data_IF_639605075497
#
_entry.id   IF_639605075497
#
_cell.length_a   1.000
_cell.length_b   1.000
_cell.length_c   1.000
_cell.angle_alpha   90.00
_cell.angle_beta   90.00
_cell.angle_gamma   90.00
#
_symmetry.space_group_name_H-M   'P 1'
#
loop_
_entity.id
_entity.type
_entity.pdbx_description
1 polymer ?
#
# COMPACT_ATOMS: atom_id res chain seq x y z
N UNK A 1 -14.61 -11.54 -6.18
CA UNK A 1 -13.52 -12.54 -6.27
C UNK A 1 -11.80 -12.70 -5.59
N UNK A 2 -12.56 -13.40 -4.79
CA UNK A 2 -11.10 -13.11 -3.74
C UNK A 2 -9.47 -13.16 -4.49
N UNK A 3 -9.28 -13.79 -5.19
CA UNK A 3 -7.93 -14.00 -6.29
C UNK A 3 -7.03 -12.44 -6.71
N UNK A 4 -8.10 -11.42 -7.13
CA UNK A 4 -7.64 -10.37 -7.53
C UNK A 4 -6.74 -9.72 -7.23
N UNK A 5 -6.25 -9.62 -6.18
CA UNK A 5 -5.21 -9.18 -5.64
C UNK A 5 -4.17 -9.60 -5.57
N UNK A 6 -4.06 -11.06 -5.15
CA UNK A 6 -2.87 -12.35 -5.38
C UNK A 6 -2.49 -12.36 -6.94
N UNK A 7 -3.33 -12.38 -8.02
CA UNK A 7 -3.15 -12.26 -9.18
C UNK A 7 -2.41 -10.97 -9.87
N UNK A 8 -2.67 -9.75 -9.23
CA UNK A 8 -2.13 -8.73 -9.90
C UNK A 8 -0.53 -8.51 -9.29
N UNK A 9 -0.21 -9.54 -8.12
CA UNK A 9 1.40 -9.68 -7.98
C UNK A 9 2.23 -9.85 -9.00
N UNK A 10 3.06 -8.89 -9.22
CA UNK A 10 4.62 -9.80 -9.86
C UNK A 10 5.01 -11.30 -9.71
N UNK A 11 5.06 -11.75 -11.15
CA UNK A 11 4.81 -13.10 -10.55
C UNK A 11 6.24 -13.44 -9.62
N UNK A 12 7.48 -12.80 -9.36
CA UNK A 12 8.31 -13.04 -8.49
C UNK A 12 8.11 -13.33 -7.05
N UNK A 13 6.70 -12.01 -6.23
CA UNK A 13 6.47 -11.75 -5.60
C UNK A 13 5.66 -12.76 -5.04
N UNK A 14 5.16 -13.79 -6.39
CA UNK A 14 4.10 -14.86 -6.34
C UNK A 14 4.63 -15.97 -5.79
N UNK A 15 6.11 -16.34 -6.37
CA UNK A 15 6.40 -17.34 -6.24
C UNK A 15 7.36 -17.74 -4.75
N UNK A 16 7.65 -16.33 -4.53
CA UNK A 16 9.01 -16.49 -2.87
C UNK A 16 8.55 -15.73 -1.98
N UNK A 17 7.51 -14.61 -1.91
CA UNK A 17 7.37 -13.91 -0.96
C UNK A 17 6.78 -14.58 0.71
N UNK A 18 7.14 -13.81 1.40
CA UNK A 18 6.43 -14.22 2.39
C UNK A 18 5.87 -12.70 2.61
N UNK A 19 4.24 -12.82 2.88
CA UNK A 19 3.50 -12.13 3.48
C UNK A 19 2.68 -11.79 4.60
N UNK A 20 2.96 -10.87 5.10
CA UNK A 20 2.50 -10.18 6.58
C UNK A 20 1.63 -9.59 6.58
N UNK A 21 0.28 -9.58 7.12
CA UNK A 21 -0.35 -8.53 7.24
C UNK A 21 -1.48 -8.64 8.54
N UNK A 22 -2.41 -7.05 8.83
CA UNK A 22 -3.22 -7.55 10.17
C UNK A 22 -4.28 -9.25 9.37
N UNK A 23 -5.27 -9.16 10.77
CA UNK A 23 -6.02 -10.34 10.96
C UNK A 23 -7.47 -10.43 10.08
N UNK A 24 -7.09 -9.48 8.84
CA UNK A 24 -8.35 -8.97 7.81
C UNK A 24 -8.65 -10.36 7.49
N UNK A 25 -9.67 -10.68 7.62
CA UNK A 25 -10.15 -12.48 7.49
C UNK A 25 -10.34 -13.06 6.03
N UNK A 26 -10.31 -11.89 5.33
CA UNK A 26 -10.35 -11.91 3.41
C UNK A 26 -9.07 -12.54 3.36
N UNK A 27 -8.16 -12.26 4.23
CA UNK A 27 -6.53 -12.23 3.44
C UNK A 27 -6.34 -13.90 3.56
N UNK A 28 -7.09 -14.89 4.07
CA UNK A 28 -6.59 -16.11 4.48
C UNK A 28 -7.31 -16.50 3.10
N UNK A 29 -8.06 -16.32 2.37
CA UNK A 29 -8.23 -16.47 1.19
C UNK A 29 -8.03 -16.38 0.07
N UNK A 30 -6.68 -15.56 0.12
CA UNK A 30 -6.01 -14.50 -0.74
C UNK A 30 -4.40 -15.10 -1.02
N UNK A 31 -3.79 -15.02 0.19
CA UNK A 31 -2.16 -15.69 0.07
C UNK A 31 -2.30 -16.62 0.81
N UNK A 32 -1.17 -17.62 -0.19
CA UNK A 32 -0.93 -18.92 0.04
C UNK A 32 -0.25 -19.15 1.67
N UNK A 33 -1.16 -20.28 2.26
CA UNK A 33 -0.73 -20.67 3.66
C UNK A 33 0.44 -20.49 4.36
N UNK A 34 1.12 -21.26 4.20
CA UNK A 34 2.33 -21.43 3.94
C UNK A 34 3.70 -20.60 4.09
N UNK A 35 3.19 -19.40 3.41
CA UNK A 35 3.94 -18.18 3.61
C UNK A 35 3.23 -17.40 4.14
N UNK A 36 2.00 -16.71 4.66
CA UNK A 36 0.84 -16.12 5.17
C UNK A 36 1.00 -15.92 6.48
N UNK A 37 1.14 -14.78 6.80
CA UNK A 37 1.30 -14.67 8.58
C UNK A 37 0.24 -13.44 9.13
N UNK A 38 -0.46 -13.62 9.69
CA UNK A 38 -1.49 -12.56 10.32
C UNK A 38 -0.72 -11.84 11.69
N UNK A 39 -0.28 -11.07 11.75
CA UNK A 39 0.87 -10.52 12.84
C UNK A 39 0.06 -9.50 13.53
N UNK A 40 0.08 -8.95 14.29
CA UNK A 40 -0.28 -8.54 15.94
C UNK A 40 0.34 -6.75 15.32
N UNK A 41 0.27 -5.40 15.81
CA UNK A 41 0.33 -4.63 15.59
C UNK A 41 2.23 -4.52 16.44
N UNK A 42 2.13 -5.13 17.43
CA UNK A 42 3.52 -5.41 18.36
C UNK A 42 4.77 -5.91 17.72
N UNK A 43 4.08 -6.82 16.48
CA UNK A 43 5.22 -7.08 15.75
C UNK A 43 6.27 -6.30 15.17
N UNK A 44 5.58 -4.87 14.67
CA UNK A 44 6.27 -4.32 13.42
C UNK A 44 6.24 -4.19 12.87
N UNK A 45 5.96 -5.88 11.84
CA UNK A 45 6.07 -6.08 10.67
C UNK A 45 4.64 -5.24 9.70
N UNK A 46 4.59 -4.71 10.26
CA UNK A 46 2.97 -3.80 9.45
C UNK A 46 3.84 -2.39 9.66
N UNK A 47 4.42 -1.74 9.74
CA UNK A 47 5.30 -0.76 10.33
C UNK A 47 5.62 0.10 9.00
N UNK A 48 6.02 -0.58 7.82
CA UNK A 48 6.30 -0.04 6.96
C UNK A 48 5.08 0.50 5.70
N UNK A 49 4.23 -0.16 6.03
CA UNK A 49 3.16 -0.08 5.41
C UNK A 49 1.89 1.18 5.72
N UNK A 50 2.21 1.03 7.02
CA UNK A 50 1.18 2.21 7.63
C UNK A 50 2.35 3.32 8.11
N UNK A 51 3.58 3.58 8.06
CA UNK A 51 4.48 5.04 7.66
C UNK A 51 4.05 5.68 6.33
N UNK A 52 4.12 4.55 5.07
CA UNK A 52 3.76 5.00 3.90
C UNK A 52 2.46 5.52 3.66
N UNK A 53 1.43 5.10 4.71
CA UNK A 53 -0.02 5.47 4.02
C UNK A 53 -0.23 6.48 4.79
N UNK A 54 0.91 6.96 6.14
CA UNK A 54 0.57 8.23 6.65
C UNK A 54 1.42 9.43 5.88
N UNK A 55 2.57 9.21 5.17
CA UNK A 55 3.18 9.68 4.77
C UNK A 55 2.11 10.38 3.27
N UNK A 56 1.80 9.47 3.06
CA UNK A 56 1.32 9.80 1.40
C UNK A 56 -0.19 10.55 2.20
N UNK A 57 -0.93 10.33 3.01
CA UNK A 57 -1.73 11.27 3.44
C UNK A 57 -1.47 12.40 3.73
N UNK A 58 0.15 12.66 4.74
CA UNK A 58 0.51 14.19 4.92
C UNK A 58 0.96 15.03 3.53
N UNK A 59 1.47 13.99 2.58
CA UNK A 59 1.97 14.55 1.75
C UNK A 59 1.10 15.06 0.65
N UNK A 60 0.16 14.35 0.30
CA UNK A 60 -0.95 14.12 -0.72
C UNK A 60 -2.06 14.61 -0.35
N UNK A 61 -2.37 16.31 0.00
CA UNK A 61 -3.50 16.91 0.96
C UNK A 61 -4.42 16.80 0.03
N UNK A 62 -4.59 16.69 -1.30
CA UNK A 62 -5.72 16.51 -2.14
C UNK A 62 -6.77 15.29 -1.92
N UNK A 63 -6.30 14.42 -1.28
CA UNK A 63 -7.03 12.60 -0.82
C UNK A 63 -7.54 12.67 0.94
N UNK A 64 -7.44 14.02 1.05
CA UNK A 64 -8.12 14.28 2.64
C UNK A 64 -9.20 15.03 2.55
N UNK A 65 -9.99 14.53 3.18
CA UNK A 65 -11.50 14.91 3.58
C UNK A 65 -11.92 16.06 3.31
N UNK A 66 -12.52 17.11 3.19
CA UNK A 66 -12.93 18.83 3.37
C UNK A 66 -11.55 19.41 2.98
N UNK A 67 -10.60 19.08 2.29
CA UNK A 67 -9.47 19.80 2.02
C UNK A 67 -9.67 20.64 0.53
N UNK A 68 -9.18 22.09 0.85
CA UNK A 68 -9.17 23.11 -0.06
C UNK A 68 -8.17 22.61 -1.37
N UNK A 69 -7.60 21.68 -1.24
CA UNK A 69 -7.04 21.23 -2.43
C UNK A 69 -7.89 20.44 -3.00
N UNK A 70 -8.80 19.86 -3.17
CA UNK A 70 -9.66 19.14 -3.92
C UNK A 70 -10.00 19.89 -4.85
N UNK A 71 -10.05 18.38 -6.06
CA UNK A 71 -10.03 19.10 -7.05
C UNK A 71 -11.12 18.33 -8.20
N UNK A 72 -12.08 18.83 -8.78
CA UNK A 72 -13.24 18.08 -9.56
C UNK A 72 -12.56 17.39 -10.45
N UNK A 73 -11.38 17.24 -11.26
CA UNK A 73 -10.63 16.46 -12.34
C UNK A 73 -10.16 15.45 -11.54
N UNK A 74 -10.60 14.09 -12.29
CA UNK A 74 -10.09 12.96 -11.71
C UNK A 74 -8.71 12.58 -12.23
N UNK A 75 -8.43 13.66 -13.58
CA UNK A 75 -6.60 13.44 -13.86
C UNK A 75 -5.78 14.40 -12.98
N UNK A 76 -6.28 15.22 -12.03
CA UNK A 76 -5.08 15.77 -11.23
C UNK A 76 -4.61 15.01 -9.72
N UNK A 77 -5.97 14.19 -9.61
CA UNK A 77 -5.54 13.66 -8.49
C UNK A 77 -4.69 12.07 -8.93
N UNK A 78 -4.63 12.33 -10.05
CA UNK A 78 -3.63 10.62 -10.28
C UNK A 78 -2.36 11.23 -10.65
N UNK A 79 -2.37 12.57 -11.91
CA UNK A 79 -1.45 13.29 -11.24
C UNK A 79 -0.95 13.65 -10.25
N UNK A 80 -1.83 13.89 -8.80
CA UNK A 80 -0.67 14.06 -7.54
C UNK A 80 -0.24 12.93 -6.93
N UNK A 81 -1.19 11.70 -7.38
CA UNK A 81 -0.70 10.35 -6.97
C UNK A 81 0.57 10.10 -7.18
N UNK A 82 1.02 10.02 -8.65
CA UNK A 82 1.75 9.71 -9.51
C UNK A 82 3.25 10.38 -8.99
N UNK A 83 2.66 11.93 -8.85
CA UNK A 83 4.06 13.12 -8.85
C UNK A 83 5.01 12.10 -7.27
N UNK A 84 3.73 12.45 -6.60
CA UNK A 84 4.01 11.39 -4.81
C UNK A 84 4.87 10.26 -5.04
N UNK A 85 4.64 9.59 -5.51
CA UNK A 85 5.14 8.28 -5.95
C UNK A 85 6.55 7.97 -6.51
N UNK A 86 6.34 8.98 -7.79
CA UNK A 86 8.36 9.38 -8.59
C UNK A 86 8.93 9.76 -7.21
N UNK A 87 8.65 10.95 -6.44
CA UNK A 87 9.36 11.49 -5.72
C UNK A 87 9.80 10.73 -4.45
N UNK A 88 8.43 9.97 -3.88
CA UNK A 88 8.99 9.03 -3.01
C UNK A 88 9.93 8.25 -3.34
N UNK A 89 9.54 7.36 -4.17
CA UNK A 89 10.83 6.12 -4.95
C UNK A 89 12.06 7.11 -4.85
N UNK A 90 12.29 8.12 -5.90
CA UNK A 90 13.46 8.71 -6.04
C UNK A 90 14.24 9.10 -4.71
N UNK A 91 13.41 9.20 -3.25
CA UNK A 91 14.07 10.04 -2.19
C UNK A 91 14.66 8.00 -1.67
N UNK A 92 13.55 7.44 -1.61
CA UNK A 92 14.10 5.88 -0.88
C UNK A 92 15.28 5.30 -1.45
N UNK A 93 15.47 5.76 -3.01
CA UNK A 93 16.35 4.89 -3.60
C UNK A 93 17.64 5.69 -3.29
N UNK A 94 18.02 6.89 -2.81
CA UNK A 94 18.98 7.42 -2.51
C UNK A 94 19.00 7.37 -1.25
N UNK A 95 18.70 6.82 -0.31
CA UNK A 95 19.11 6.54 1.17
C UNK A 95 19.74 4.59 1.17
#
# INVERSE_FOLDING_TARGET
>A
MPRGLWDSLPPVYRQCAVSYTDFWDSYNAIFPSKRYHAVSKNTGRTNCIERFNCTLRQRVSRLVRKTLAFSKKLTNHIGAIWNFVHHYNSTVARE
#
